data_IF_877780911103
#
_entry.id   IF_877780911103
#
_cell.length_a   1.000
_cell.length_b   1.000
_cell.length_c   1.000
_cell.angle_alpha   90.00
_cell.angle_beta   90.00
_cell.angle_gamma   90.00
#
_symmetry.space_group_name_H-M   'P 1'
#
loop_
_entity.id
_entity.type
_entity.pdbx_description
1 polymer ?
#
# COMPACT_ATOMS: atom_id res chain seq x y z
N UNK A 1 37.70 52.27 -34.51
CA UNK A 1 37.49 51.51 -33.28
C UNK A 1 36.50 50.84 -33.13
N UNK A 2 35.89 49.21 -34.05
CA UNK A 2 35.11 48.77 -34.18
C UNK A 2 34.89 47.64 -33.27
N UNK A 3 33.95 47.54 -32.33
CA UNK A 3 33.89 47.02 -31.21
C UNK A 3 33.46 45.47 -31.66
N UNK A 4 33.97 44.60 -31.24
CA UNK A 4 34.19 42.91 -31.66
C UNK A 4 32.86 42.70 -31.49
N UNK A 5 31.87 41.87 -32.29
CA UNK A 5 30.73 41.16 -32.09
C UNK A 5 30.77 40.34 -30.86
N UNK A 6 29.56 40.91 -29.97
CA UNK A 6 29.48 39.19 -28.98
C UNK A 6 28.76 38.27 -29.92
N UNK A 7 29.64 37.75 -30.25
CA UNK A 7 29.85 36.10 -30.95
C UNK A 7 29.42 35.19 -29.76
N UNK A 8 29.07 35.10 -28.81
CA UNK A 8 28.53 33.78 -27.72
C UNK A 8 27.39 34.25 -26.78
N UNK A 9 26.70 36.05 -27.14
CA UNK A 9 25.18 35.74 -25.92
C UNK A 9 24.08 35.60 -27.23
N UNK A 10 24.01 34.54 -28.04
CA UNK A 10 22.85 33.95 -28.30
C UNK A 10 22.22 32.88 -27.09
N UNK A 11 21.36 33.60 -26.32
CA UNK A 11 20.26 32.49 -25.34
C UNK A 11 19.57 31.60 -25.99
N UNK A 12 19.88 30.79 -26.23
CA UNK A 12 19.03 29.43 -26.01
C UNK A 12 19.46 28.17 -25.62
N UNK A 13 20.11 28.27 -24.66
CA UNK A 13 19.77 26.56 -23.52
C UNK A 13 19.46 27.54 -22.43
N UNK A 14 19.00 27.98 -22.20
CA UNK A 14 18.42 28.12 -20.83
C UNK A 14 18.06 26.78 -20.62
N UNK A 15 18.50 26.80 -19.09
CA UNK A 15 17.89 25.36 -18.67
C UNK A 15 16.79 24.54 -18.81
N UNK A 16 16.29 24.29 -19.88
CA UNK A 16 14.72 23.91 -20.16
C UNK A 16 14.39 22.77 -18.98
N UNK A 17 13.53 23.30 -17.91
CA UNK A 17 13.35 22.47 -17.18
C UNK A 17 12.33 21.26 -18.31
N UNK A 18 13.09 20.10 -17.85
CA UNK A 18 12.19 18.74 -18.37
C UNK A 18 11.06 18.70 -17.78
N UNK A 19 9.97 18.57 -18.24
CA UNK A 19 9.03 17.67 -17.50
C UNK A 19 9.37 16.65 -16.63
N UNK A 20 9.82 16.14 -15.51
CA UNK A 20 9.71 14.79 -15.06
C UNK A 20 8.61 13.84 -15.71
N UNK A 21 8.37 12.75 -16.59
CA UNK A 21 7.50 12.41 -17.18
C UNK A 21 6.79 11.69 -15.69
N UNK A 22 5.40 11.37 -16.09
CA UNK A 22 4.37 10.94 -14.98
C UNK A 22 5.35 10.05 -14.83
N UNK A 23 5.49 9.28 -13.58
CA UNK A 23 6.03 8.17 -13.19
C UNK A 23 4.94 6.81 -13.45
N UNK A 24 4.76 6.46 -14.29
CA UNK A 24 3.46 5.17 -14.77
C UNK A 24 3.58 4.55 -13.38
N UNK A 25 2.56 4.93 -12.64
CA UNK A 25 1.77 4.25 -12.10
C UNK A 25 2.22 2.90 -12.04
N UNK A 26 3.13 2.32 -11.61
CA UNK A 26 3.48 0.88 -10.91
C UNK A 26 2.14 0.15 -11.01
N UNK A 27 2.01 -0.68 -11.97
CA UNK A 27 0.40 -1.59 -11.79
C UNK A 27 0.53 -1.73 -10.04
N UNK A 28 -0.33 -1.65 -9.52
CA UNK A 28 -0.42 -1.57 -8.05
C UNK A 28 -0.31 -3.11 -7.86
N UNK A 29 0.95 -3.33 -7.19
CA UNK A 29 1.18 -4.85 -6.85
C UNK A 29 0.04 -5.64 -5.82
N UNK A 30 -0.33 -6.29 -6.71
CA UNK A 30 -1.02 -7.51 -5.17
C UNK A 30 -0.57 -7.59 -4.62
N UNK A 31 -0.55 -7.47 -3.13
CA UNK A 31 -0.12 -8.87 -2.00
C UNK A 31 -0.55 -9.40 -0.96
N UNK A 32 -0.31 -10.47 -0.34
CA UNK A 32 -0.90 -11.35 0.27
C UNK A 32 -0.41 -11.04 1.45
N UNK A 33 -1.28 -10.83 2.19
CA UNK A 33 -1.62 -10.29 3.67
C UNK A 33 -2.01 -11.69 5.03
N UNK A 34 -1.46 -12.25 5.49
CA UNK A 34 -1.70 -13.02 7.06
C UNK A 34 -2.27 -12.80 8.25
N UNK A 35 -3.40 -13.04 8.51
CA UNK A 35 -3.27 -12.24 9.91
C UNK A 35 -3.25 -13.59 10.82
N UNK A 36 -2.76 -14.13 11.77
CA UNK A 36 -2.50 -15.34 12.53
C UNK A 36 -3.40 -15.16 13.76
N UNK A 37 -4.14 -15.78 14.69
CA UNK A 37 -4.26 -15.51 16.00
C UNK A 37 -3.41 -15.49 16.78
N UNK A 38 -3.14 -14.91 17.90
CA UNK A 38 -2.20 -14.88 18.69
C UNK A 38 -1.86 -15.70 19.69
N UNK A 39 -1.07 -16.17 20.05
CA UNK A 39 -0.80 -17.72 21.13
C UNK A 39 -0.45 -17.31 22.57
N UNK A 40 0.43 -16.00 22.55
CA UNK A 40 0.59 -15.49 23.92
C UNK A 40 -0.33 -15.49 24.93
N UNK A 41 -0.22 -15.98 26.39
CA UNK A 41 -0.49 -15.80 27.30
C UNK A 41 -0.97 -14.29 27.51
N UNK A 42 -2.22 -13.80 27.91
CA UNK A 42 -3.24 -12.47 28.15
C UNK A 42 -3.11 -11.23 26.48
N UNK A 43 -2.69 -12.42 26.13
CA UNK A 43 -2.74 -11.57 24.60
C UNK A 43 -4.18 -11.09 23.79
N UNK A 44 -4.61 -10.43 23.76
CA UNK A 44 -6.33 -10.47 23.41
C UNK A 44 -6.32 -9.34 22.45
N UNK A 45 -5.24 -8.48 21.75
CA UNK A 45 -5.23 -7.68 20.42
C UNK A 45 -5.45 -8.26 19.17
N UNK A 46 -5.30 -8.52 18.23
CA UNK A 46 -5.21 -8.52 16.61
C UNK A 46 -4.41 -7.46 15.44
N UNK A 47 -3.28 -8.45 14.69
CA UNK A 47 -2.67 -7.75 14.18
C UNK A 47 -3.63 -6.58 12.90
N UNK A 48 -5.09 -6.90 12.82
CA UNK A 48 -5.46 -5.82 11.54
C UNK A 48 -7.00 -6.07 12.01
N UNK A 49 -7.52 -5.05 12.52
CA UNK A 49 -8.77 -5.00 12.44
C UNK A 49 -9.81 -5.13 11.38
N UNK A 50 -10.74 -5.53 11.02
CA UNK A 50 -11.79 -5.58 9.91
C UNK A 50 -12.01 -4.00 9.24
N UNK A 51 -11.81 -2.99 9.74
CA UNK A 51 -11.68 -2.01 9.04
C UNK A 51 -10.37 -1.52 8.27
N UNK A 52 -9.44 -2.31 8.54
CA UNK A 52 -8.15 -2.26 8.22
C UNK A 52 -8.23 -3.40 6.99
N UNK A 53 -8.73 -4.02 6.97
CA UNK A 53 -9.22 -5.45 5.69
C UNK A 53 -9.95 -4.87 4.83
N UNK A 54 -10.70 -4.16 5.02
CA UNK A 54 -11.67 -3.41 3.83
C UNK A 54 -10.58 -2.57 3.02
N UNK A 55 -9.70 -1.65 3.89
CA UNK A 55 -8.98 -1.15 3.04
C UNK A 55 -8.13 -1.58 2.32
N UNK A 56 -7.24 -2.59 2.72
CA UNK A 56 -5.98 -3.26 1.84
C UNK A 56 -6.97 -4.35 0.75
N UNK A 57 -8.05 -4.93 0.88
CA UNK A 57 -8.87 -5.25 0.29
C UNK A 57 -8.87 -4.54 -1.18
N UNK A 58 -10.15 -3.26 -0.68
CA UNK A 58 -10.07 -2.27 -1.34
C UNK A 58 -8.87 -2.04 -2.38
N UNK A 59 -7.87 -1.81 -2.02
CA UNK A 59 -6.49 -1.02 -2.73
C UNK A 59 -5.97 -2.65 -3.90
N UNK A 60 -6.96 -3.56 -3.60
CA UNK A 60 -6.17 -4.65 -4.40
C UNK A 60 -5.49 -5.69 -3.89
N UNK A 61 -5.24 -5.42 -2.66
CA UNK A 61 -4.44 -6.44 -1.66
C UNK A 61 -5.65 -8.06 -1.61
N UNK A 62 -5.11 -9.24 -1.67
CA UNK A 62 -5.13 -10.57 -1.04
C UNK A 62 -5.18 -10.63 0.97
N UNK A 63 -6.16 -10.73 1.74
CA UNK A 63 -6.05 -10.63 3.29
C UNK A 63 -6.81 -12.02 3.46
N UNK A 64 -5.55 -12.56 4.38
CA UNK A 64 -5.92 -14.39 4.95
C UNK A 64 -6.22 -13.92 6.17
N UNK A 65 -7.06 -14.53 6.89
CA UNK A 65 -7.27 -14.67 8.66
C UNK A 65 -8.03 -15.85 9.29
N UNK A 66 -6.78 -16.22 10.37
CA UNK A 66 -7.19 -17.48 10.88
C UNK A 66 -8.02 -17.69 11.41
N UNK A 67 -8.94 -18.18 11.06
CA UNK A 67 -10.08 -18.58 12.04
C UNK A 67 -10.34 -18.11 13.30
N UNK A 68 -10.93 -17.53 14.43
CA UNK A 68 -11.03 -16.67 15.40
C UNK A 68 -9.98 -16.22 15.54
N UNK A 69 -9.34 -16.16 14.74
CA UNK A 69 -7.73 -14.85 15.40
C UNK A 69 -8.45 -13.44 15.92
N UNK A 70 -9.81 -12.99 15.73
CA UNK A 70 -10.08 -11.90 15.65
C UNK A 70 -11.13 -11.77 17.49
N UNK A 71 -11.03 -13.26 17.79
CA UNK A 71 -12.40 -13.35 19.17
C UNK A 71 -12.04 -12.83 20.25
N UNK A 72 -10.61 -12.70 20.83
CA UNK A 72 -10.53 -12.46 21.98
C UNK A 72 -10.31 -10.34 21.69
N UNK A 73 -10.11 -9.76 20.60
CA UNK A 73 -10.33 -8.26 20.39
C UNK A 73 -11.85 -8.08 20.19
N UNK A 74 -12.61 -8.92 20.29
CA UNK A 74 -14.22 -8.91 19.83
C UNK A 74 -14.86 -8.42 18.45
N UNK A 75 -13.76 -9.24 17.49
CA UNK A 75 -13.76 -9.02 16.35
C UNK A 75 -14.01 -10.52 16.09
N UNK A 76 -15.84 -11.17 15.04
CA UNK A 76 -16.14 -11.95 14.79
C UNK A 76 -15.67 -12.49 13.46
N UNK A 77 -15.57 -13.73 12.75
CA UNK A 77 -15.01 -14.05 11.56
C UNK A 77 -15.90 -13.77 10.84
N UNK A 78 -16.96 -13.36 11.14
CA UNK A 78 -18.06 -12.67 9.64
C UNK A 78 -17.36 -11.26 8.91
N UNK A 79 -17.21 -10.64 10.51
CA UNK A 79 -16.90 -9.14 10.23
C UNK A 79 -15.75 -9.15 9.16
N UNK A 80 -14.76 -10.12 8.93
CA UNK A 80 -13.42 -10.58 8.09
C UNK A 80 -14.00 -10.84 7.15
N UNK A 81 -15.17 -11.84 6.96
CA UNK A 81 -15.46 -12.36 5.60
C UNK A 81 -16.19 -11.51 4.60
N UNK A 82 -17.00 -10.54 5.70
CA UNK A 82 -18.15 -9.26 5.00
C UNK A 82 -16.95 -8.23 4.64
N UNK A 83 -15.91 -8.21 4.69
CA UNK A 83 -14.68 -7.26 4.11
C UNK A 83 -13.90 -7.32 3.45
N UNK A 84 -14.30 -8.66 2.52
CA UNK A 84 -13.47 -9.92 1.41
C UNK A 84 -12.13 -10.33 2.31
N UNK A 85 -11.74 -10.71 3.49
CA UNK A 85 -10.77 -11.54 3.76
C UNK A 85 -11.32 -12.70 3.40
N UNK A 86 -10.23 -13.90 3.11
CA UNK A 86 -10.39 -15.57 2.92
C UNK A 86 -9.94 -15.66 3.98
N UNK A 87 -11.07 -16.77 5.24
CA UNK A 87 -11.15 -17.27 6.42
C UNK A 87 -10.47 -18.58 5.99
N UNK A 88 -9.16 -18.35 6.54
CA UNK A 88 -7.94 -20.13 6.72
C UNK A 88 -7.93 -20.81 7.85
N UNK A 89 -8.22 -22.24 7.87
CA UNK A 89 -7.72 -22.94 8.85
C UNK A 89 -6.06 -22.63 9.35
N UNK A 90 -6.01 -23.09 10.60
CA UNK A 90 -4.58 -23.29 11.33
C UNK A 90 -4.17 -24.83 10.47
N UNK A 91 -2.62 -24.95 10.07
CA UNK A 91 -1.93 -26.18 9.46
C UNK A 91 -2.01 -27.29 10.93
#
# INVERSE_FOLDING_TARGET
MEIPSLQGFERERGLMTMEKPLKEEEEGQSLRIGVPREVADDERRVALAPSGVGVLVSNGHEVYVEQGAGQQAHFQDDEYDDLGAELVEAP
#
